data_IF_965899498119
#
_entry.id   IF_965899498119
#
_cell.length_a   1.000
_cell.length_b   1.000
_cell.length_c   1.000
_cell.angle_alpha   90.00
_cell.angle_beta   90.00
_cell.angle_gamma   90.00
#
_symmetry.space_group_name_H-M   'P 1'
#
loop_
_entity.id
_entity.type
_entity.pdbx_description
1 polymer ?
#
# COMPACT_ATOMS: atom_id res chain seq x y z
N UNK A 1 2.21 -20.28 9.77
CA UNK A 1 1.74 -20.40 8.50
C UNK A 1 3.58 -19.25 8.31
N UNK A 2 4.59 -20.05 7.63
CA UNK A 2 5.68 -19.26 7.80
C UNK A 2 5.24 -17.81 6.95
N UNK A 3 5.49 -16.68 6.84
CA UNK A 3 5.20 -15.69 6.13
C UNK A 3 6.04 -15.63 4.46
N UNK A 4 5.34 -15.75 3.96
CA UNK A 4 5.82 -15.63 2.51
C UNK A 4 6.68 -14.44 1.98
N UNK A 5 6.52 -13.60 2.63
CA UNK A 5 7.23 -11.95 2.17
C UNK A 5 8.60 -12.65 2.55
N UNK A 6 9.80 -12.78 1.44
CA UNK A 6 11.13 -13.07 1.01
C UNK A 6 11.51 -12.34 2.01
N UNK A 7 12.10 -12.05 3.28
CA UNK A 7 13.02 -11.03 3.95
C UNK A 7 14.26 -10.63 2.95
N UNK A 8 14.68 -9.41 2.91
CA UNK A 8 15.29 -8.73 2.19
C UNK A 8 17.00 -9.11 3.18
N UNK A 9 17.89 -9.51 2.61
CA UNK A 9 18.83 -9.53 3.55
C UNK A 9 19.62 -8.52 2.89
N UNK A 10 20.87 -8.31 4.14
CA UNK A 10 21.74 -7.04 3.77
C UNK A 10 22.45 -7.33 2.64
N UNK A 11 22.65 -8.09 2.33
CA UNK A 11 23.36 -8.45 0.93
C UNK A 11 22.33 -7.83 -0.36
N UNK A 12 21.07 -8.25 -0.55
CA UNK A 12 20.41 -7.65 -1.33
C UNK A 12 19.69 -6.29 -0.90
N UNK A 13 19.77 -5.95 0.59
CA UNK A 13 19.64 -4.34 0.41
C UNK A 13 20.56 -3.33 0.03
N UNK A 14 22.07 -4.09 0.08
CA UNK A 14 23.13 -3.44 -0.13
C UNK A 14 23.29 -3.45 -2.09
N UNK A 15 22.85 -4.46 -2.22
CA UNK A 15 22.87 -4.65 -3.90
C UNK A 15 22.02 -3.62 -3.95
N UNK A 16 20.83 -3.49 -4.24
CA UNK A 16 19.42 -2.55 -4.13
C UNK A 16 20.27 -1.04 -4.17
N UNK A 17 21.20 -0.63 -3.14
CA UNK A 17 21.70 0.61 -2.71
C UNK A 17 22.73 1.41 -3.48
N UNK A 18 23.67 0.05 -4.03
CA UNK A 18 24.95 0.64 -5.22
C UNK A 18 24.30 0.39 -6.66
N UNK A 19 22.69 0.21 -6.79
CA UNK A 19 22.44 0.17 -8.21
C UNK A 19 21.55 1.54 -8.19
N UNK A 20 20.83 1.93 -6.86
CA UNK A 20 20.15 3.17 -7.08
C UNK A 20 21.29 4.58 -7.11
N UNK A 21 22.28 4.14 -6.59
CA UNK A 21 23.89 5.43 -6.40
C UNK A 21 24.40 5.22 -7.86
N UNK A 22 24.28 4.09 -8.57
CA UNK A 22 24.64 4.11 -9.74
C UNK A 22 23.89 4.29 -11.28
N UNK A 23 22.75 4.62 -10.81
CA UNK A 23 21.68 4.99 -11.87
C UNK A 23 21.00 3.76 -12.13
N UNK A 24 21.36 2.62 -11.93
CA UNK A 24 20.57 1.64 -12.45
C UNK A 24 19.32 1.17 -12.11
N UNK A 25 18.59 2.21 -12.77
CA UNK A 25 16.90 1.98 -12.44
C UNK A 25 16.22 2.98 -13.54
N UNK A 26 14.76 2.29 -13.53
CA UNK A 26 13.96 3.06 -14.69
C UNK A 26 12.66 3.67 -14.19
N UNK A 27 12.28 4.96 -14.37
CA UNK A 27 11.74 5.11 -14.02
C UNK A 27 9.90 4.72 -14.47
N UNK A 28 8.77 4.39 -13.33
CA UNK A 28 7.85 3.80 -13.47
C UNK A 28 6.52 4.53 -13.75
N UNK A 29 6.50 5.58 -12.35
CA UNK A 29 5.18 6.19 -12.27
C UNK A 29 5.21 7.54 -11.51
N UNK A 30 5.16 8.23 -11.85
CA UNK A 30 4.64 9.69 -10.78
C UNK A 30 3.13 10.28 -10.35
N UNK A 31 3.40 10.17 -9.54
CA UNK A 31 1.78 10.77 -8.81
C UNK A 31 2.26 12.13 -8.29
N UNK A 32 1.26 12.91 -7.25
CA UNK A 32 1.14 14.32 -7.15
C UNK A 32 2.59 14.53 -5.76
N UNK A 33 2.31 13.34 -5.16
CA UNK A 33 3.31 13.48 -3.88
C UNK A 33 4.51 12.52 -4.33
N UNK A 34 4.75 11.94 -5.28
CA UNK A 34 6.18 11.09 -5.50
C UNK A 34 6.19 10.45 -6.61
N UNK A 35 7.50 10.11 -6.88
CA UNK A 35 7.84 9.06 -8.33
C UNK A 35 8.58 7.82 -7.81
N UNK A 36 7.96 6.93 -8.74
CA UNK A 36 7.85 5.36 -7.88
C UNK A 36 9.52 4.86 -9.75
N UNK A 37 10.39 4.12 -9.03
CA UNK A 37 11.06 3.68 -10.43
C UNK A 37 11.50 1.93 -9.91
N UNK A 38 11.47 1.25 -10.76
CA UNK A 38 12.07 0.09 -10.85
C UNK A 38 13.50 0.02 -10.68
N UNK A 39 14.19 -0.87 -9.62
CA UNK A 39 15.35 -1.24 -9.97
C UNK A 39 15.90 -2.47 -10.84
N UNK A 40 16.62 -1.77 -11.52
CA UNK A 40 16.83 -3.10 -12.48
C UNK A 40 17.70 -4.45 -12.39
N UNK A 41 16.70 -5.66 -12.76
CA UNK A 41 16.85 -6.80 -12.68
C UNK A 41 16.62 -7.27 -11.04
N UNK A 42 15.97 -5.92 -10.14
CA UNK A 42 15.47 -6.75 -8.93
C UNK A 42 13.91 -7.02 -9.16
N UNK A 43 13.59 -7.62 -8.03
CA UNK A 43 11.93 -7.58 -7.62
C UNK A 43 11.78 -6.63 -6.74
N UNK A 44 11.89 -5.25 -6.88
CA UNK A 44 11.95 -3.98 -5.92
C UNK A 44 11.79 -3.08 -6.32
N UNK A 45 11.30 -1.88 -5.66
CA UNK A 45 11.08 -0.64 -6.14
C UNK A 45 11.20 0.34 -5.10
N UNK A 46 11.88 1.39 -5.72
CA UNK A 46 11.82 2.55 -4.73
C UNK A 46 10.58 4.18 -5.15
N UNK A 47 10.48 4.41 -3.89
CA UNK A 47 9.96 5.40 -4.11
C UNK A 47 10.52 6.90 -3.39
N UNK A 48 10.17 7.67 -4.17
CA UNK A 48 10.84 9.03 -3.60
C UNK A 48 9.07 9.96 -3.53
N UNK A 49 9.13 10.59 -1.90
CA UNK A 49 7.79 11.29 -1.94
C UNK A 49 8.21 12.80 -1.16
N UNK A 50 7.53 13.57 -2.04
CA UNK A 50 7.26 14.93 -0.93
C UNK A 50 6.18 14.80 0.02
N UNK A 51 6.26 13.52 0.56
CA UNK A 51 4.88 13.53 1.21
C UNK A 51 5.41 12.95 2.68
N UNK A 52 5.47 13.84 4.20
CA UNK A 52 6.01 13.66 4.86
C UNK A 52 4.98 12.45 6.09
N UNK A 53 3.50 12.40 5.55
CA UNK A 53 3.23 11.76 6.48
C UNK A 53 3.21 10.20 5.73
N UNK A 54 3.48 10.08 4.73
CA UNK A 54 3.33 8.70 3.66
C UNK A 54 4.79 8.20 4.28
N UNK A 55 5.69 9.36 4.47
CA UNK A 55 7.26 8.68 4.85
C UNK A 55 7.17 8.04 6.42
N UNK A 56 6.50 8.89 7.19
CA UNK A 56 6.60 8.22 8.61
C UNK A 56 5.95 7.05 9.19
N UNK A 57 4.85 6.64 7.70
CA UNK A 57 4.64 5.39 7.81
C UNK A 57 5.69 4.00 7.43
N UNK A 58 6.24 4.99 5.97
CA UNK A 58 6.78 3.73 6.02
C UNK A 58 8.57 3.43 6.89
N UNK A 59 8.66 4.26 7.89
CA UNK A 59 9.24 4.10 9.05
C UNK A 59 8.61 3.10 9.73
N UNK A 60 7.62 3.44 10.13
CA UNK A 60 6.72 2.12 11.27
C UNK A 60 6.83 0.87 10.54
N UNK A 61 6.46 0.84 9.10
CA UNK A 61 5.88 -0.02 8.47
C UNK A 61 7.52 -0.90 8.31
N UNK A 62 8.44 -0.46 7.80
CA UNK A 62 9.94 -1.08 7.69
C UNK A 62 10.14 -1.70 9.71
N UNK A 63 10.31 -1.04 10.41
CA UNK A 63 10.23 -1.17 12.23
C UNK A 63 9.29 -2.16 12.46
N UNK A 64 8.67 -2.26 11.56
CA UNK A 64 7.18 -3.60 12.00
C UNK A 64 6.99 -4.08 11.14
N UNK A 65 7.63 -5.21 10.24
CA UNK A 65 7.43 -5.46 8.93
C UNK A 65 6.56 -6.15 8.83
N UNK A 66 6.92 -6.82 9.73
CA UNK A 66 5.93 -8.74 9.96
C UNK A 66 4.48 -8.75 11.09
N UNK A 67 4.41 -7.23 11.52
CA UNK A 67 2.93 -7.42 12.33
C UNK A 67 1.84 -6.94 10.86
N UNK A 68 1.79 -6.09 9.55
CA UNK A 68 0.97 -5.68 9.14
C UNK A 68 0.42 -7.01 7.68
N UNK A 69 -0.22 -6.91 7.02
CA UNK A 69 -0.46 -7.98 5.72
C UNK A 69 -1.41 -7.59 4.53
N UNK A 70 -1.44 -6.27 4.88
CA UNK A 70 -1.97 -5.65 3.46
C UNK A 70 -1.40 -4.16 3.51
N UNK A 71 -0.58 -3.67 3.83
CA UNK A 71 0.44 -3.06 3.64
C UNK A 71 1.80 -3.49 2.34
N UNK A 72 1.84 -2.81 1.46
CA UNK A 72 3.20 -3.69 0.98
C UNK A 72 4.36 -3.40 1.56
N UNK A 73 5.28 -4.33 1.54
CA UNK A 73 6.47 -4.49 2.32
C UNK A 73 7.20 -3.55 2.53
N UNK A 74 7.45 -2.66 3.20
CA UNK A 74 8.55 -1.77 3.47
C UNK A 74 10.36 -2.19 3.86
N UNK A 75 11.21 -2.30 2.87
CA UNK A 75 12.78 -2.95 3.30
C UNK A 75 13.38 -1.95 3.90
N UNK A 76 13.20 -0.48 3.20
CA UNK A 76 14.51 0.39 3.77
C UNK A 76 13.62 1.63 3.99
N UNK A 77 14.29 2.53 4.76
CA UNK A 77 13.80 4.13 4.29
C UNK A 77 15.71 4.60 4.46
N UNK A 78 15.45 6.09 4.08
CA UNK A 78 17.36 6.30 3.61
C UNK A 78 17.12 7.85 4.87
N UNK A 79 15.94 7.65 5.79
CA UNK A 79 16.34 9.01 6.44
C UNK A 79 15.55 10.21 6.04
N UNK A 80 15.15 10.64 4.59
CA UNK A 80 15.34 11.84 3.96
C UNK A 80 13.68 11.63 3.08
N UNK A 81 13.57 11.30 2.29
CA UNK A 81 12.19 10.96 1.65
C UNK A 81 12.61 9.96 0.72
N UNK A 82 13.29 8.60 0.81
CA UNK A 82 13.28 7.58 -0.22
C UNK A 82 13.05 6.16 0.76
N UNK A 83 12.12 5.43 -0.34
CA UNK A 83 12.01 4.08 0.45
C UNK A 83 11.94 2.68 -0.20
N UNK A 84 12.50 1.44 0.11
CA UNK A 84 12.29 0.74 -1.06
C UNK A 84 11.43 -0.27 -0.55
N UNK A 85 10.61 -0.53 -1.60
CA UNK A 85 9.24 -1.68 -1.20
C UNK A 85 9.50 -2.77 -2.53
N UNK A 86 8.68 -4.16 -2.08
CA UNK A 86 8.54 -5.26 -2.80
C UNK A 86 7.85 -4.67 -4.54
N UNK A 87 8.26 -5.22 -5.07
CA UNK A 87 7.78 -4.64 -6.48
C UNK A 87 6.42 -5.62 -6.77
N UNK A 88 4.98 -5.07 -6.98
CA UNK A 88 3.69 -5.89 -6.86
C UNK A 88 3.07 -5.44 -8.29
N UNK A 89 2.41 -6.77 -8.71
CA UNK A 89 1.77 -6.62 -9.82
C UNK A 89 0.39 -5.65 -9.90
N UNK A 90 -0.39 -4.86 -10.92
CA UNK A 90 -1.41 -4.42 -11.12
C UNK A 90 -2.68 -5.33 -10.79
N UNK A 91 -3.88 -5.17 -10.31
CA UNK A 91 -5.45 -5.63 -9.88
C UNK A 91 -5.49 -6.20 -11.06
N UNK A 92 -5.99 -7.20 -11.27
CA UNK A 92 -7.09 -7.92 -12.41
C UNK A 92 -8.09 -7.09 -12.35
N UNK A 93 -7.92 -6.95 -13.94
CA UNK A 93 -9.45 -6.00 -14.41
C UNK A 93 -10.89 -5.89 -13.68
N UNK A 94 -11.08 -7.35 -13.19
CA UNK A 94 -12.19 -7.18 -12.49
C UNK A 94 -12.13 -7.31 -11.02
N UNK A 95 -11.21 -7.42 -10.34
CA UNK A 95 -10.83 -7.00 -9.14
C UNK A 95 -11.30 -5.69 -9.26
N UNK A 96 -10.46 -4.64 -9.78
CA UNK A 96 -9.91 -3.07 -10.00
C UNK A 96 -11.76 -2.72 -10.24
N UNK A 97 -12.19 -3.11 -11.58
CA UNK A 97 -13.74 -2.70 -11.53
C UNK A 97 -14.64 -2.97 -10.10
N UNK A 98 -14.56 -4.13 -9.43
CA UNK A 98 -15.64 -4.06 -8.03
C UNK A 98 -15.11 -3.22 -7.03
N UNK A 99 -13.85 -2.68 -6.99
CA UNK A 99 -13.56 -1.72 -5.91
C UNK A 99 -13.99 -0.67 -6.22
N UNK A 100 -13.61 -0.34 -7.88
CA UNK A 100 -14.28 1.01 -8.40
C UNK A 100 -15.43 1.22 -7.66
N UNK A 101 -17.06 0.12 -8.19
CA UNK A 101 -18.56 0.14 -8.21
C UNK A 101 -18.35 0.26 -6.01
N UNK A 102 -17.90 -0.82 -5.22
CA UNK A 102 -18.15 -0.39 -3.55
C UNK A 102 -17.45 1.31 -3.40
N UNK A 103 -16.28 1.61 -4.34
CA UNK A 103 -16.06 3.30 -3.96
C UNK A 103 -17.13 4.14 -4.06
N UNK A 104 -17.84 3.94 -5.73
CA UNK A 104 -18.66 4.79 -6.14
C UNK A 104 -20.34 4.50 -5.22
N UNK A 105 -20.57 3.26 -4.53
CA UNK A 105 -21.39 2.90 -3.55
C UNK A 105 -21.63 3.74 -2.07
N UNK A 106 -20.13 3.84 -1.56
CA UNK A 106 -19.59 4.71 -0.38
C UNK A 106 -19.44 5.83 -0.38
N UNK A 107 -19.14 6.51 -1.69
CA UNK A 107 -19.86 7.43 -1.86
C UNK A 107 -21.12 7.99 -1.65
N UNK A 108 -21.94 7.55 -2.71
CA UNK A 108 -23.62 7.74 -2.04
C UNK A 108 -23.79 7.76 -0.67
N UNK A 109 -23.23 6.61 -0.41
CA UNK A 109 -23.54 6.46 1.35
C UNK A 109 -23.38 7.47 2.39
N UNK A 110 -21.74 8.25 2.31
CA UNK A 110 -21.11 8.84 3.22
C UNK A 110 -22.12 10.47 2.80
N UNK A 111 -22.68 10.78 1.51
CA UNK A 111 -23.32 11.81 1.51
C UNK A 111 -24.63 11.52 2.42
N UNK A 112 -25.19 11.14 2.30
CA UNK A 112 -26.76 10.51 3.01
C UNK A 112 -26.35 10.78 4.35
N UNK A 113 -25.32 10.22 5.17
CA UNK A 113 -24.89 9.80 6.63
C UNK A 113 -24.88 11.28 6.82
N UNK A 114 -24.07 12.40 5.98
CA UNK A 114 -23.80 14.08 6.02
C UNK A 114 -22.55 14.22 7.14
N UNK A 115 -21.67 13.05 7.45
CA UNK A 115 -20.85 13.54 8.32
C UNK A 115 -19.31 12.16 7.78
N UNK A 116 -18.57 12.65 8.49
CA UNK A 116 -17.16 12.23 8.35
C UNK A 116 -17.37 10.31 8.31
N UNK A 117 -17.81 9.55 7.73
CA UNK A 117 -18.19 8.08 7.72
C UNK A 117 -16.65 7.04 7.31
N UNK A 118 -16.21 6.31 7.72
CA UNK A 118 -15.13 5.57 7.58
C UNK A 118 -16.05 4.52 6.56
N UNK A 119 -14.99 3.95 6.18
CA UNK A 119 -15.04 3.16 4.87
C UNK A 119 -15.39 1.63 5.53
N UNK A 120 -14.96 1.28 6.50
CA UNK A 120 -15.23 0.37 7.54
C UNK A 120 -16.89 0.25 8.18
N UNK A 121 -17.43 1.26 8.56
CA UNK A 121 -18.86 1.59 9.13
C UNK A 121 -19.53 1.25 7.70
N UNK A 122 -19.14 1.46 6.46
CA UNK A 122 -19.96 0.77 5.57
C UNK A 122 -19.81 -0.75 5.04
N UNK A 123 -19.33 -0.96 5.35
CA UNK A 123 -19.02 -2.32 4.75
C UNK A 123 -20.01 -3.34 5.22
N UNK A 124 -20.95 -3.03 6.41
CA UNK A 124 -22.38 -4.08 6.37
C UNK A 124 -23.47 -4.19 5.45
N UNK A 125 -23.29 -2.71 5.24
CA UNK A 125 -24.14 -2.15 3.96
C UNK A 125 -24.16 -2.52 2.28
N UNK A 126 -22.94 -2.73 2.52
CA UNK A 126 -22.02 -2.86 0.96
C UNK A 126 -22.36 -3.61 0.51
N UNK A 127 -23.74 -4.64 0.66
CA UNK A 127 -24.27 -5.60 0.45
C UNK A 127 -23.53 -7.24 -0.53
N UNK A 128 -23.46 -7.97 -1.26
CA UNK A 128 -22.52 -8.93 -1.57
C UNK A 128 -21.34 -8.44 -2.23
N UNK A 129 -19.93 -8.56 -1.45
CA UNK A 129 -18.85 -8.28 -1.78
C UNK A 129 -17.98 -9.27 -2.45
N UNK A 130 -17.17 -9.28 -3.77
CA UNK A 130 -16.03 -10.39 -3.51
C UNK A 130 -15.52 -10.68 -2.40
N UNK A 131 -15.74 -11.81 -2.09
CA UNK A 131 -14.77 -12.58 -0.33
C UNK A 131 -13.65 -12.43 -0.54
N UNK A 132 -12.26 -12.07 -1.85
CA UNK A 132 -11.34 -11.23 -1.56
C UNK A 132 -11.20 -9.67 -1.46
N UNK A 133 -11.77 -8.67 -1.52
CA UNK A 133 -12.32 -7.61 -1.38
C UNK A 133 -12.92 -7.27 0.03
N UNK A 134 -13.28 -8.40 0.37
CA UNK A 134 -14.06 -8.21 2.08
C UNK A 134 -13.13 -9.04 3.05
N UNK A 135 -12.15 -9.99 2.65
CA UNK A 135 -11.38 -9.99 3.59
C UNK A 135 -10.15 -9.29 3.86
N UNK A 136 -9.63 -8.33 2.54
CA UNK A 136 -8.91 -7.32 2.36
C UNK A 136 -9.04 -6.39 3.25
N UNK A 137 -9.95 -5.71 3.10
CA UNK A 137 -11.10 -4.50 3.69
C UNK A 137 -10.66 -4.77 5.18
N UNK A 138 -11.54 -6.00 5.49
CA UNK A 138 -11.05 -6.66 7.13
C UNK A 138 -10.07 -6.34 7.77
N UNK A 139 -8.65 -7.04 6.83
CA UNK A 139 -7.54 -7.12 7.36
C UNK A 139 -6.88 -6.09 7.42
N UNK A 140 -6.91 -5.60 6.51
CA UNK A 140 -6.84 -3.91 6.31
C UNK A 140 -7.30 -2.82 7.82
N UNK A 141 -8.13 -3.06 8.00
CA UNK A 141 -9.09 -2.59 9.37
C UNK A 141 -7.78 -3.07 10.27
N UNK A 142 -8.21 -3.92 10.52
CA UNK A 142 -6.90 -4.81 11.52
C UNK A 142 -5.43 -4.02 11.57
N UNK A 143 -5.15 -3.63 10.23
CA UNK A 143 -3.51 -3.11 10.29
C UNK A 143 -3.20 -1.94 10.78
N UNK A 144 -4.56 -1.01 10.35
CA UNK A 144 -5.01 0.21 10.68
C UNK A 144 -4.75 0.65 12.08
N UNK A 145 -5.84 -0.16 13.18
CA UNK A 145 -5.88 -0.25 14.48
C UNK A 145 -4.49 -0.31 14.96
N UNK A 146 -3.36 -1.44 14.19
CA UNK A 146 -2.46 -1.70 14.81
C UNK A 146 -1.35 -0.60 14.36
N UNK A 147 -1.41 0.47 13.33
CA UNK A 147 -0.40 1.25 13.05
C UNK A 147 -0.61 2.28 14.36
N UNK A 148 -1.85 2.60 14.56
CA UNK A 148 -2.12 3.39 16.01
C UNK A 148 -2.87 5.11 15.64
N UNK A 149 -2.83 5.14 14.14
CA UNK A 149 -3.09 6.32 13.37
C UNK A 149 -4.55 6.50 13.23
N UNK A 150 -5.86 6.94 13.10
CA UNK A 150 -6.95 7.51 12.69
C UNK A 150 -6.89 6.68 11.23
N UNK A 151 -8.00 6.27 10.60
CA UNK A 151 -8.05 6.19 9.38
C UNK A 151 -7.97 7.70 8.26
N UNK A 152 -8.46 8.46 9.36
CA UNK A 152 -9.11 9.72 8.70
C UNK A 152 -7.70 10.91 8.87
N UNK A 153 -6.62 10.34 10.43
CA UNK A 153 -5.77 11.22 10.12
C UNK A 153 -4.53 10.21 8.93
N UNK A 154 -4.77 9.50 8.30
CA UNK A 154 -4.29 9.12 7.11
C UNK A 154 -4.97 9.54 6.04
N UNK A 155 -4.35 10.66 5.19
CA UNK A 155 -5.28 10.57 4.05
C UNK A 155 -5.52 9.90 3.46
N UNK A 156 -5.93 8.41 3.48
CA UNK A 156 -6.32 7.27 2.95
C UNK A 156 -6.77 7.25 1.78
N UNK A 157 -6.14 7.53 1.21
CA UNK A 157 -7.27 7.37 -0.48
C UNK A 157 -6.96 5.66 -1.05
N UNK A 158 -8.49 5.37 0.13
CA UNK A 158 -8.76 4.07 -0.98
C UNK A 158 -9.21 3.87 -2.05
N UNK A 159 -8.47 3.54 -3.23
CA UNK A 159 -8.62 3.73 -4.71
C UNK A 159 -8.13 2.50 -5.03
N UNK A 160 -8.98 1.68 -5.76
CA UNK A 160 -8.04 1.18 -6.77
C UNK A 160 -6.69 1.11 -7.61
N UNK A 161 -6.40 2.14 -7.85
CA UNK A 161 -4.84 2.27 -8.50
C UNK A 161 -3.95 2.34 -6.71
N UNK A 162 -4.59 2.53 -6.27
CA UNK A 162 -3.69 2.61 -4.69
C UNK A 162 -3.58 1.15 -4.05
N UNK A 163 -4.19 0.16 -4.98
CA UNK A 163 -4.14 -1.03 -4.12
C UNK A 163 -3.54 -2.33 -5.68
N UNK A 164 -2.57 -3.34 -4.83
CA UNK A 164 -2.04 -4.24 -6.02
C UNK A 164 -1.81 -5.28 -5.56
N UNK A 165 -1.28 -6.10 -6.50
CA UNK A 165 -1.55 -7.73 -6.54
C UNK A 165 0.00 -7.85 -5.76
N UNK A 166 0.48 -8.48 -4.64
CA UNK A 166 1.97 -9.85 -4.11
C UNK A 166 1.69 -10.73 -3.73
N UNK A 167 1.87 -11.43 -4.36
CA UNK A 167 1.91 -13.23 -3.88
C UNK A 167 0.35 -13.70 -4.17
N UNK A 168 -0.46 -13.11 -4.66
CA UNK A 168 -1.84 -13.24 -5.10
C UNK A 168 -2.84 -12.56 -3.95
N UNK A 169 -2.37 -11.80 -2.95
CA UNK A 169 -3.08 -11.08 -2.13
C UNK A 169 -2.67 -9.71 -2.58
N UNK A 170 -4.04 -8.52 -2.05
CA UNK A 170 -4.22 -7.59 -2.27
C UNK A 170 -3.22 -6.78 -1.03
N UNK A 171 -2.42 -5.90 -1.60
CA UNK A 171 -1.91 -4.83 -0.52
C UNK A 171 -2.17 -3.47 -1.07
N UNK A 172 -2.02 -2.83 -0.38
CA UNK A 172 -2.00 -1.02 -0.06
C UNK A 172 -0.15 -0.72 -0.43
N UNK A 173 -0.12 0.56 -1.58
CA UNK A 173 0.86 0.46 -2.25
C UNK A 173 0.96 2.63 -2.01
N UNK A 174 -0.16 2.94 -1.81
CA UNK A 174 0.12 4.58 -1.40
C UNK A 174 -1.31 4.32 -0.26
N UNK A 175 -0.80 5.56 1.14
CA UNK A 175 -1.08 5.21 2.04
C UNK A 175 -0.81 7.12 2.76
#
# INVERSE_FOLDING_TARGET
>A
MKSLLREMTDTDLQRCLEKIRNKQYTFIAAGDNGKVYQIDGEDKVFKITGDRDEYEIAEILVDRANEFTTFIPVYYVDGNNMYIVANADTLPAGLKKEIDMFMDDFAFFSRDEGGEVSIFDFLPDAGELNPQIENFLTALQTDIEKLGVSEFDLDFDFRSDNIMMLNGKMVMVDW
#
